data_IF_822896341558
#
_entry.id   IF_822896341558
#
_cell.length_a   1.000
_cell.length_b   1.000
_cell.length_c   1.000
_cell.angle_alpha   90.00
_cell.angle_beta   90.00
_cell.angle_gamma   90.00
#
_symmetry.space_group_name_H-M   'P 1'
#
loop_
_entity.id
_entity.type
_entity.pdbx_description
1 polymer ?
2 non-polymer ?
3 non-polymer ?
4 water ?
#
# COMPACT_ATOMS: atom_id res chain seq x y z
N UNK A 17 26.16 -13.15 9.47
CA UNK A 17 24.81 -12.49 9.44
C UNK A 17 24.51 -11.88 8.06
N UNK A 18 23.87 -12.67 7.17
CA UNK A 18 23.48 -12.19 5.83
C UNK A 18 22.32 -11.20 5.88
N UNK A 19 22.18 -10.37 4.86
CA UNK A 19 21.13 -9.34 4.81
C UNK A 19 20.31 -9.35 3.52
N UNK A 20 19.13 -8.75 3.58
CA UNK A 20 18.26 -8.57 2.42
C UNK A 20 18.15 -7.08 2.08
N UNK A 21 18.44 -6.75 0.82
CA UNK A 21 18.25 -5.39 0.33
C UNK A 21 16.87 -5.28 -0.28
N UNK A 22 16.08 -4.31 0.17
CA UNK A 22 14.72 -4.12 -0.31
C UNK A 22 14.61 -2.82 -1.12
N UNK A 23 14.13 -2.95 -2.36
CA UNK A 23 14.05 -1.82 -3.28
C UNK A 23 12.61 -1.52 -3.67
N UNK A 24 12.22 -0.26 -3.53
CA UNK A 24 10.94 0.24 -4.02
C UNK A 24 11.17 1.45 -4.91
N UNK A 25 11.05 1.24 -6.22
CA UNK A 25 11.30 2.30 -7.19
C UNK A 25 10.02 3.01 -7.62
N UNK A 26 9.79 4.19 -7.05
CA UNK A 26 8.67 5.03 -7.46
C UNK A 26 9.01 5.80 -8.71
N UNK A 27 8.02 6.57 -9.20
CA UNK A 27 8.21 7.43 -10.37
C UNK A 27 9.22 8.54 -10.08
N UNK A 28 9.16 9.07 -8.85
CA UNK A 28 9.97 10.22 -8.45
C UNK A 28 11.18 9.86 -7.58
N UNK A 29 11.18 8.67 -6.97
CA UNK A 29 12.24 8.27 -6.03
C UNK A 29 12.56 6.78 -5.98
N UNK A 30 13.57 6.41 -5.17
CA UNK A 30 13.92 5.03 -4.89
C UNK A 30 14.05 4.82 -3.39
N UNK A 31 13.09 4.13 -2.78
CA UNK A 31 13.16 3.80 -1.36
C UNK A 31 13.86 2.46 -1.17
N UNK A 32 14.66 2.35 -0.10
CA UNK A 32 15.36 1.10 0.19
C UNK A 32 15.56 0.82 1.67
N UNK A 33 15.62 -0.46 2.01
CA UNK A 33 15.93 -0.88 3.37
C UNK A 33 16.91 -2.05 3.37
N UNK A 34 17.76 -2.10 4.38
CA UNK A 34 18.62 -3.26 4.61
C UNK A 34 18.18 -3.93 5.90
N UNK A 35 17.58 -5.11 5.78
CA UNK A 35 17.11 -5.88 6.91
C UNK A 35 18.02 -7.07 7.15
N UNK A 36 18.24 -7.38 8.43
CA UNK A 36 19.06 -8.53 8.83
C UNK A 36 18.24 -9.82 8.80
N UNK A 37 18.67 -10.77 7.97
CA UNK A 37 17.99 -12.05 7.79
C UNK A 37 17.69 -12.74 9.12
N UNK A 38 18.64 -12.66 10.07
CA UNK A 38 18.53 -13.32 11.36
C UNK A 38 17.30 -12.91 12.17
N UNK A 39 17.06 -11.60 12.26
CA UNK A 39 16.03 -11.06 13.15
C UNK A 39 14.92 -10.30 12.44
N UNK A 40 15.09 -10.09 11.13
CA UNK A 40 14.18 -9.26 10.31
C UNK A 40 14.10 -7.81 10.80
N UNK A 41 15.23 -7.26 11.20
CA UNK A 41 15.32 -5.90 11.74
C UNK A 41 16.07 -4.96 10.79
N UNK A 42 15.59 -3.73 10.66
CA UNK A 42 16.20 -2.73 9.78
C UNK A 42 17.55 -2.28 10.32
N UNK A 43 18.60 -2.49 9.52
CA UNK A 43 19.94 -2.02 9.85
C UNK A 43 20.23 -0.68 9.18
N UNK A 44 19.60 -0.47 8.03
CA UNK A 44 19.82 0.74 7.25
C UNK A 44 18.59 1.05 6.39
N UNK A 45 18.29 2.33 6.21
CA UNK A 45 17.20 2.78 5.36
C UNK A 45 17.61 4.05 4.62
N UNK A 46 16.85 4.41 3.59
CA UNK A 46 17.13 5.61 2.82
C UNK A 46 16.16 5.91 1.70
N UNK A 47 16.49 6.91 0.89
CA UNK A 47 15.66 7.36 -0.23
C UNK A 47 16.50 8.16 -1.24
N UNK A 48 16.28 7.89 -2.52
CA UNK A 48 16.89 8.68 -3.59
C UNK A 48 15.81 9.55 -4.25
N UNK A 49 15.51 10.67 -3.61
CA UNK A 49 14.38 11.54 -3.98
C UNK A 49 14.70 12.43 -5.19
N UNK A 50 13.64 12.91 -5.85
CA UNK A 50 13.75 13.79 -7.03
C UNK A 50 14.60 13.17 -8.13
N UNK A 51 14.17 12.01 -8.61
CA UNK A 51 14.99 11.16 -9.47
C UNK A 51 15.15 11.67 -10.91
N UNK A 52 16.40 11.66 -11.37
CA UNK A 52 16.82 12.11 -12.72
C UNK A 52 16.41 13.53 -13.16
N UNK A 53 15.80 14.30 -12.25
CA UNK A 53 15.55 15.73 -12.47
C UNK A 53 16.86 16.50 -12.36
N UNK A 54 16.84 17.78 -12.73
CA UNK A 54 18.02 18.66 -12.62
C UNK A 54 18.75 18.48 -11.29
N UNK A 55 17.98 18.38 -10.20
CA UNK A 55 18.53 18.10 -8.87
C UNK A 55 18.10 16.72 -8.36
N UNK A 56 19.08 15.85 -8.14
CA UNK A 56 18.85 14.52 -7.58
C UNK A 56 19.75 14.29 -6.37
N UNK A 57 19.21 13.59 -5.37
CA UNK A 57 19.91 13.40 -4.08
C UNK A 57 19.44 12.16 -3.32
N UNK A 58 20.25 11.69 -2.39
CA UNK A 58 19.87 10.59 -1.49
C UNK A 58 20.21 10.90 -0.02
N UNK A 59 19.31 10.51 0.88
CA UNK A 59 19.51 10.71 2.31
C UNK A 59 19.32 9.41 3.10
N UNK A 60 20.43 8.87 3.59
CA UNK A 60 20.43 7.61 4.32
C UNK A 60 20.18 7.86 5.80
N UNK A 61 19.08 7.31 6.32
CA UNK A 61 18.64 7.52 7.71
C UNK A 61 18.35 8.98 8.05
N UNK A 62 18.21 9.81 7.01
CA UNK A 62 18.04 11.26 7.17
C UNK A 62 19.18 11.93 7.91
N UNK A 63 20.39 11.38 7.76
CA UNK A 63 21.54 11.81 8.55
C UNK A 63 22.53 12.69 7.77
N UNK A 64 22.56 12.55 6.46
CA UNK A 64 23.44 13.33 5.60
C UNK A 64 22.88 13.39 4.17
N UNK A 65 22.08 14.43 3.86
CA UNK A 65 21.49 14.57 2.52
C UNK A 65 22.56 14.85 1.45
N UNK A 66 23.13 13.78 0.90
CA UNK A 66 24.13 13.86 -0.16
C UNK A 66 23.52 14.29 -1.49
N UNK A 67 24.36 14.63 -2.46
CA UNK A 67 23.89 15.14 -3.75
C UNK A 67 24.31 14.27 -4.95
N UNK A 68 23.32 13.72 -5.64
CA UNK A 68 23.54 12.94 -6.85
C UNK A 68 23.79 13.86 -8.05
N UNK A 69 22.95 14.87 -8.20
CA UNK A 69 23.07 15.87 -9.27
C UNK A 69 22.74 15.28 -10.65
N UNK A 70 21.46 15.29 -11.00
CA UNK A 70 20.97 14.89 -12.33
C UNK A 70 21.21 13.42 -12.74
N UNK A 71 21.56 12.58 -11.77
CA UNK A 71 21.81 11.16 -12.03
C UNK A 71 20.50 10.36 -12.14
N UNK A 72 20.54 9.27 -12.92
CA UNK A 72 19.34 8.45 -13.19
C UNK A 72 19.16 7.30 -12.21
N UNK A 73 18.27 6.37 -12.56
CA UNK A 73 17.96 5.19 -11.73
C UNK A 73 19.17 4.27 -11.52
N UNK A 74 19.94 4.06 -12.59
CA UNK A 74 21.11 3.19 -12.56
C UNK A 74 22.21 3.73 -11.64
N UNK A 75 22.47 5.03 -11.75
CA UNK A 75 23.50 5.70 -10.93
C UNK A 75 23.08 5.87 -9.48
N UNK A 76 21.77 6.01 -9.26
CA UNK A 76 21.21 6.17 -7.92
C UNK A 76 21.39 4.90 -7.08
N UNK A 77 21.07 3.74 -7.68
CA UNK A 77 21.26 2.45 -7.02
C UNK A 77 22.75 2.13 -6.88
N UNK A 78 23.57 2.71 -7.76
CA UNK A 78 25.02 2.60 -7.68
C UNK A 78 25.59 3.40 -6.50
N UNK A 79 24.91 4.49 -6.16
CA UNK A 79 25.27 5.32 -4.99
C UNK A 79 24.93 4.62 -3.68
N UNK A 80 23.75 3.98 -3.66
CA UNK A 80 23.30 3.16 -2.53
C UNK A 80 24.23 1.95 -2.33
N UNK A 81 24.75 1.44 -3.45
CA UNK A 81 25.70 0.33 -3.44
C UNK A 81 27.04 0.73 -2.83
N UNK A 82 27.48 1.96 -3.10
CA UNK A 82 28.70 2.53 -2.51
C UNK A 82 28.62 2.60 -0.99
N UNK A 83 27.47 3.07 -0.49
CA UNK A 83 27.24 3.24 0.95
C UNK A 83 27.02 1.92 1.67
N UNK A 84 26.57 0.91 0.91
CA UNK A 84 26.50 -0.46 1.41
C UNK A 84 27.90 -1.01 1.64
N UNK A 85 28.84 -0.60 0.79
CA UNK A 85 30.25 -1.01 0.87
C UNK A 85 31.01 -0.17 1.89
N UNK A 86 30.65 1.11 1.99
CA UNK A 86 31.23 2.03 2.98
C UNK A 86 30.94 1.57 4.41
N UNK A 87 29.86 0.81 4.57
CA UNK A 87 29.50 0.24 5.87
C UNK A 87 29.79 -1.27 5.92
N UNK A 88 30.63 -1.72 4.99
CA UNK A 88 31.14 -3.10 4.93
C UNK A 88 30.08 -4.21 4.96
N UNK A 89 28.95 -3.98 4.28
CA UNK A 89 27.87 -4.97 4.24
C UNK A 89 27.49 -5.45 2.83
N UNK A 90 28.22 -4.98 1.81
CA UNK A 90 27.98 -5.39 0.43
C UNK A 90 28.12 -6.90 0.28
N UNK A 91 29.16 -7.45 0.89
CA UNK A 91 29.44 -8.89 0.80
C UNK A 91 28.52 -9.72 1.71
N UNK A 92 27.53 -9.05 2.31
CA UNK A 92 26.58 -9.70 3.20
C UNK A 92 25.17 -9.80 2.57
N UNK A 93 24.94 -9.03 1.51
CA UNK A 93 23.67 -9.02 0.78
C UNK A 93 23.39 -10.36 0.11
N UNK A 94 22.62 -11.21 0.79
CA UNK A 94 22.27 -12.53 0.26
C UNK A 94 21.08 -12.50 -0.69
N UNK A 95 20.18 -11.53 -0.48
CA UNK A 95 18.94 -11.44 -1.25
C UNK A 95 18.57 -10.00 -1.60
N UNK A 96 17.87 -9.82 -2.72
CA UNK A 96 17.32 -8.52 -3.09
C UNK A 96 15.83 -8.63 -3.40
N UNK A 97 15.01 -7.89 -2.65
CA UNK A 97 13.57 -7.87 -2.86
C UNK A 97 13.11 -6.63 -3.60
N UNK A 98 12.38 -6.82 -4.69
CA UNK A 98 11.83 -5.72 -5.46
C UNK A 98 10.32 -5.60 -5.24
N UNK A 99 9.90 -4.42 -4.80
CA UNK A 99 8.48 -4.10 -4.68
C UNK A 99 7.98 -3.78 -6.08
N UNK A 100 6.97 -4.50 -6.53
CA UNK A 100 6.39 -4.28 -7.87
C UNK A 100 4.96 -3.78 -7.73
N UNK A 101 4.67 -2.68 -8.42
CA UNK A 101 3.36 -2.05 -8.36
C UNK A 101 2.21 -2.91 -8.86
N UNK A 102 2.31 -3.40 -10.10
CA UNK A 102 1.18 -4.06 -10.76
C UNK A 102 1.57 -5.40 -11.39
N UNK A 103 1.08 -6.49 -10.80
CA UNK A 103 1.39 -7.82 -11.30
C UNK A 103 0.43 -8.32 -12.37
N UNK A 104 -0.65 -7.57 -12.59
CA UNK A 104 -1.67 -7.96 -13.55
C UNK A 104 -2.33 -9.26 -13.16
N UNK A 105 -2.59 -10.10 -14.15
CA UNK A 105 -3.28 -11.36 -13.93
C UNK A 105 -2.28 -12.52 -13.80
N UNK A 106 -1.04 -12.26 -14.24
CA UNK A 106 -0.02 -13.30 -14.37
C UNK A 106 0.63 -13.71 -13.05
N UNK A 107 0.63 -12.81 -12.07
CA UNK A 107 1.37 -13.05 -10.83
C UNK A 107 0.48 -13.23 -9.59
N UNK A 108 0.45 -14.46 -9.08
CA UNK A 108 -0.41 -14.79 -7.95
C UNK A 108 0.37 -14.84 -6.64
N UNK A 109 1.69 -14.96 -6.74
CA UNK A 109 2.57 -15.00 -5.57
C UNK A 109 3.90 -14.31 -5.87
N UNK A 110 4.78 -14.23 -4.88
CA UNK A 110 6.12 -13.65 -5.07
C UNK A 110 7.04 -14.65 -5.78
N UNK A 111 7.87 -14.14 -6.68
CA UNK A 111 8.72 -15.00 -7.51
C UNK A 111 10.22 -14.66 -7.42
N UNK A 112 11.05 -15.65 -7.76
CA UNK A 112 12.47 -15.44 -8.01
C UNK A 112 12.60 -14.88 -9.41
N UNK A 113 13.29 -13.76 -9.55
CA UNK A 113 13.40 -13.07 -10.83
C UNK A 113 14.26 -13.85 -11.85
N UNK A 114 13.67 -14.07 -13.02
CA UNK A 114 14.37 -14.65 -14.16
C UNK A 114 14.07 -13.78 -15.37
N UNK A 115 14.72 -14.09 -16.49
CA UNK A 115 14.42 -13.42 -17.76
C UNK A 115 12.93 -13.50 -18.09
N UNK A 116 12.32 -14.65 -17.79
CA UNK A 116 10.89 -14.86 -18.01
C UNK A 116 10.03 -13.88 -17.22
N UNK A 117 10.36 -13.71 -15.94
CA UNK A 117 9.60 -12.81 -15.08
C UNK A 117 9.65 -11.39 -15.63
N UNK A 118 10.84 -10.95 -16.01
CA UNK A 118 11.01 -9.61 -16.59
C UNK A 118 10.09 -9.45 -17.80
N UNK A 119 10.11 -10.42 -18.70
CA UNK A 119 9.25 -10.41 -19.88
C UNK A 119 7.79 -10.24 -19.47
N UNK A 120 7.37 -11.04 -18.49
CA UNK A 120 6.01 -11.02 -17.97
C UNK A 120 5.63 -9.71 -17.29
N UNK A 121 6.58 -9.09 -16.60
CA UNK A 121 6.37 -7.78 -15.98
C UNK A 121 6.25 -6.71 -17.07
N UNK A 122 7.11 -6.80 -18.09
CA UNK A 122 7.04 -5.92 -19.26
C UNK A 122 5.68 -6.03 -19.96
N UNK A 123 5.11 -7.24 -19.98
CA UNK A 123 3.82 -7.51 -20.59
C UNK A 123 2.65 -6.77 -19.93
N UNK A 124 2.59 -6.83 -18.60
CA UNK A 124 1.51 -6.18 -17.81
C UNK A 124 1.76 -4.71 -17.52
N UNK A 125 2.92 -4.20 -17.95
CA UNK A 125 3.32 -2.82 -17.69
C UNK A 125 2.45 -1.71 -18.27
N UNK A 126 1.66 -1.98 -19.33
CA UNK A 126 0.71 -0.96 -19.77
C UNK A 126 -0.36 -0.63 -18.73
N UNK A 127 -0.63 -1.57 -17.81
CA UNK A 127 -1.64 -1.37 -16.76
C UNK A 127 -1.22 -0.34 -15.72
N UNK A 128 0.08 -0.09 -15.62
CA UNK A 128 0.64 0.93 -14.73
C UNK A 128 1.97 1.45 -15.29
N UNK A 129 1.92 2.26 -16.36
CA UNK A 129 3.13 2.71 -17.04
C UNK A 129 4.08 3.50 -16.12
N UNK A 130 3.50 4.34 -15.26
CA UNK A 130 4.27 5.18 -14.35
C UNK A 130 5.20 4.36 -13.45
N UNK A 131 4.61 3.61 -12.52
CA UNK A 131 5.37 2.89 -11.50
C UNK A 131 6.11 1.66 -12.02
N UNK A 132 5.45 0.87 -12.87
CA UNK A 132 6.05 -0.39 -13.34
C UNK A 132 7.34 -0.25 -14.14
N UNK A 133 7.41 0.75 -15.02
CA UNK A 133 8.63 0.95 -15.80
C UNK A 133 9.81 1.36 -14.91
N UNK A 134 9.50 2.08 -13.84
CA UNK A 134 10.49 2.44 -12.82
C UNK A 134 10.93 1.20 -12.03
N UNK A 135 9.98 0.31 -11.75
CA UNK A 135 10.26 -0.95 -11.06
C UNK A 135 11.26 -1.82 -11.83
N UNK A 136 11.08 -1.86 -13.15
CA UNK A 136 11.97 -2.61 -14.04
C UNK A 136 13.34 -1.98 -14.13
N UNK A 137 13.39 -0.65 -14.17
CA UNK A 137 14.64 0.10 -14.16
C UNK A 137 15.48 -0.30 -12.95
N UNK A 138 14.82 -0.43 -11.80
CA UNK A 138 15.42 -0.92 -10.58
C UNK A 138 15.90 -2.35 -10.68
N UNK A 139 15.11 -3.20 -11.34
CA UNK A 139 15.49 -4.59 -11.57
C UNK A 139 16.72 -4.68 -12.46
N UNK A 140 16.74 -3.84 -13.50
CA UNK A 140 17.86 -3.76 -14.42
C UNK A 140 19.13 -3.33 -13.67
N UNK A 141 18.97 -2.31 -12.81
CA UNK A 141 20.07 -1.77 -12.01
C UNK A 141 20.64 -2.79 -11.02
N UNK A 142 19.80 -3.30 -10.13
CA UNK A 142 20.22 -4.27 -9.14
C UNK A 142 20.85 -5.51 -9.78
N UNK A 143 20.31 -5.94 -10.92
CA UNK A 143 20.89 -7.06 -11.68
C UNK A 143 22.32 -6.78 -12.10
N UNK A 144 22.52 -5.62 -12.71
CA UNK A 144 23.84 -5.18 -13.18
C UNK A 144 24.88 -5.14 -12.05
N UNK A 145 24.52 -4.55 -10.91
CA UNK A 145 25.44 -4.34 -9.81
C UNK A 145 25.54 -5.50 -8.81
N UNK A 146 24.54 -6.38 -8.79
CA UNK A 146 24.52 -7.52 -7.89
C UNK A 146 24.09 -8.80 -8.64
N UNK A 147 24.93 -9.25 -9.60
CA UNK A 147 24.51 -10.32 -10.51
C UNK A 147 24.43 -11.71 -9.87
N UNK A 148 25.39 -12.03 -9.01
CA UNK A 148 25.46 -13.33 -8.36
C UNK A 148 24.65 -13.37 -7.05
N UNK A 149 23.68 -12.48 -6.92
CA UNK A 149 22.76 -12.47 -5.79
C UNK A 149 21.34 -12.76 -6.28
N UNK A 150 20.69 -13.71 -5.62
CA UNK A 150 19.30 -14.06 -5.91
C UNK A 150 18.38 -12.85 -5.73
N UNK A 151 17.48 -12.66 -6.67
CA UNK A 151 16.56 -11.51 -6.61
C UNK A 151 15.09 -11.93 -6.72
N UNK A 152 14.26 -11.29 -5.90
CA UNK A 152 12.85 -11.64 -5.75
C UNK A 152 11.96 -10.46 -6.14
N UNK A 153 10.87 -10.77 -6.85
CA UNK A 153 9.85 -9.77 -7.16
C UNK A 153 8.61 -10.00 -6.31
N UNK A 154 8.20 -8.97 -5.57
CA UNK A 154 7.02 -9.03 -4.73
C UNK A 154 6.00 -8.01 -5.26
N UNK A 155 4.80 -8.50 -5.51
CA UNK A 155 3.77 -7.71 -6.19
C UNK A 155 2.72 -7.13 -5.24
N UNK A 156 2.33 -5.89 -5.52
CA UNK A 156 1.36 -5.17 -4.71
C UNK A 156 -0.06 -5.63 -5.01
N UNK A 157 -0.20 -6.50 -6.02
CA UNK A 157 -1.51 -6.98 -6.48
C UNK A 157 -1.75 -8.46 -6.21
N UNK A 158 -0.67 -9.23 -6.07
CA UNK A 158 -0.74 -10.69 -6.07
C UNK A 158 -1.70 -11.29 -5.05
N UNK A 159 -1.79 -10.64 -3.89
CA UNK A 159 -2.66 -11.09 -2.79
C UNK A 159 -4.15 -11.09 -3.19
N UNK A 160 -4.53 -10.13 -4.02
CA UNK A 160 -5.91 -9.91 -4.40
C UNK A 160 -6.40 -10.81 -5.53
N UNK A 161 -5.55 -11.73 -5.98
CA UNK A 161 -5.90 -12.62 -7.10
C UNK A 161 -6.88 -13.74 -6.72
N UNK A 162 -7.08 -13.94 -5.42
CA UNK A 162 -8.09 -14.90 -4.95
C UNK A 162 -9.53 -14.42 -5.17
N UNK A 163 -9.70 -13.16 -5.55
CA UNK A 163 -11.01 -12.59 -5.86
C UNK A 163 -11.77 -13.38 -6.95
N UNK A 164 -13.04 -13.65 -6.70
CA UNK A 164 -13.92 -14.32 -7.66
C UNK A 164 -14.35 -13.32 -8.73
N UNK A 165 -14.76 -13.81 -9.93
CA UNK A 165 -15.13 -12.93 -11.04
C UNK A 165 -16.17 -11.87 -10.67
N UNK A 166 -17.20 -12.26 -9.91
CA UNK A 166 -18.24 -11.36 -9.43
C UNK A 166 -17.69 -10.18 -8.61
N UNK A 167 -16.50 -10.36 -8.05
CA UNK A 167 -15.84 -9.35 -7.25
C UNK A 167 -14.93 -8.46 -8.09
N UNK A 168 -14.35 -9.02 -9.15
CA UNK A 168 -13.40 -8.24 -9.97
C UNK A 168 -13.93 -7.75 -11.31
N UNK A 169 -15.04 -8.30 -11.77
CA UNK A 169 -15.65 -7.85 -13.01
C UNK A 169 -16.29 -6.48 -12.84
N UNK A 170 -16.09 -5.62 -13.84
CA UNK A 170 -16.81 -4.37 -13.93
C UNK A 170 -18.06 -4.58 -14.77
N UNK A 171 -18.99 -3.64 -14.68
CA UNK A 171 -20.24 -3.68 -15.44
C UNK A 171 -20.09 -3.35 -16.91
N UNK A 172 -18.89 -2.99 -17.32
CA UNK A 172 -18.58 -2.66 -18.72
C UNK A 172 -18.79 -3.84 -19.66
N UNK A 173 -18.81 -3.60 -21.00
CA UNK A 173 -18.89 -4.70 -21.96
C UNK A 173 -17.76 -5.71 -21.78
N UNK A 174 -18.10 -6.99 -21.96
CA UNK A 174 -17.18 -8.10 -21.75
C UNK A 174 -15.83 -8.00 -22.47
N UNK A 175 -15.82 -7.40 -23.67
CA UNK A 175 -14.59 -7.24 -24.45
C UNK A 175 -13.45 -6.54 -23.71
N UNK A 176 -13.78 -5.46 -22.99
CA UNK A 176 -12.79 -4.71 -22.22
C UNK A 176 -12.03 -5.59 -21.22
N UNK A 177 -12.70 -6.63 -20.72
CA UNK A 177 -12.06 -7.61 -19.84
C UNK A 177 -11.23 -8.63 -20.62
N UNK A 178 -11.81 -9.24 -21.66
CA UNK A 178 -11.16 -10.33 -22.39
C UNK A 178 -10.00 -9.90 -23.29
N UNK A 179 -10.15 -8.77 -23.98
CA UNK A 179 -9.13 -8.30 -24.91
C UNK A 179 -8.16 -7.26 -24.33
N UNK A 180 -8.59 -6.57 -23.27
CA UNK A 180 -7.80 -5.48 -22.70
C UNK A 180 -7.44 -5.66 -21.21
N UNK A 181 -8.07 -6.63 -20.56
CA UNK A 181 -7.79 -6.94 -19.16
C UNK A 181 -8.28 -5.90 -18.16
N UNK A 182 -9.43 -5.29 -18.46
CA UNK A 182 -10.04 -4.32 -17.55
C UNK A 182 -10.85 -5.03 -16.46
N UNK A 183 -10.35 -4.95 -15.24
CA UNK A 183 -10.95 -5.60 -14.07
C UNK A 183 -10.33 -5.01 -12.81
N UNK A 184 -10.94 -5.33 -11.66
CA UNK A 184 -10.38 -4.98 -10.37
C UNK A 184 -9.10 -5.79 -10.14
N UNK A 185 -8.07 -5.12 -9.64
CA UNK A 185 -6.86 -5.81 -9.25
C UNK A 185 -6.62 -5.68 -7.75
N UNK A 186 -6.66 -4.44 -7.26
CA UNK A 186 -6.43 -4.17 -5.85
C UNK A 186 -4.97 -3.87 -5.58
N UNK A 187 -4.72 -3.16 -4.47
CA UNK A 187 -3.38 -2.72 -4.12
C UNK A 187 -3.19 -2.76 -2.61
N UNK A 188 -1.98 -2.43 -2.15
CA UNK A 188 -1.58 -2.63 -0.75
C UNK A 188 -1.58 -4.11 -0.36
N UNK A 189 -1.57 -4.99 -1.36
CA UNK A 189 -1.64 -6.44 -1.18
C UNK A 189 -0.66 -6.98 -0.15
N UNK A 190 0.58 -6.50 -0.21
CA UNK A 190 1.64 -6.92 0.68
C UNK A 190 1.33 -6.52 2.11
N UNK A 191 0.88 -5.27 2.28
CA UNK A 191 0.40 -4.77 3.56
C UNK A 191 -0.78 -5.61 4.05
N UNK A 192 -1.79 -5.77 3.20
CA UNK A 192 -3.00 -6.54 3.54
C UNK A 192 -2.67 -7.97 3.93
N UNK A 193 -1.75 -8.57 3.18
CA UNK A 193 -1.25 -9.90 3.47
C UNK A 193 -0.55 -9.93 4.83
N UNK A 194 0.41 -9.01 5.03
CA UNK A 194 1.18 -8.96 6.27
C UNK A 194 0.31 -8.76 7.51
N UNK A 195 -0.59 -7.79 7.43
CA UNK A 195 -1.45 -7.43 8.55
C UNK A 195 -2.38 -8.58 8.92
N UNK A 196 -3.06 -9.13 7.92
CA UNK A 196 -3.99 -10.25 8.12
C UNK A 196 -3.33 -11.44 8.83
N UNK A 197 -2.09 -11.76 8.46
CA UNK A 197 -1.36 -12.86 9.11
C UNK A 197 -1.22 -12.59 10.59
N UNK A 198 -0.67 -11.42 10.92
CA UNK A 198 -0.48 -11.00 12.31
C UNK A 198 -1.79 -11.04 13.10
N UNK A 199 -2.87 -10.62 12.45
CA UNK A 199 -4.20 -10.64 13.04
C UNK A 199 -4.62 -12.01 13.55
N UNK A 200 -4.27 -13.06 12.81
CA UNK A 200 -4.58 -14.42 13.26
C UNK A 200 -3.96 -14.74 14.59
N UNK A 201 -2.73 -14.28 14.80
CA UNK A 201 -2.04 -14.49 16.06
C UNK A 201 -2.54 -13.57 17.16
N UNK A 202 -2.68 -12.28 16.85
CA UNK A 202 -3.16 -11.30 17.83
C UNK A 202 -4.59 -11.59 18.31
N UNK A 203 -5.49 -11.87 17.38
CA UNK A 203 -6.89 -12.16 17.73
C UNK A 203 -7.11 -13.61 18.15
N UNK A 204 -6.07 -14.43 18.03
CA UNK A 204 -6.13 -15.88 18.23
C UNK A 204 -7.26 -16.49 17.41
N UNK A 205 -7.08 -16.50 16.10
CA UNK A 205 -8.08 -16.97 15.15
C UNK A 205 -7.49 -18.05 14.27
N UNK A 206 -8.30 -19.07 13.98
CA UNK A 206 -7.90 -20.08 13.00
C UNK A 206 -8.07 -19.49 11.61
N UNK A 207 -6.94 -19.30 10.91
CA UNK A 207 -6.93 -18.75 9.55
C UNK A 207 -7.99 -19.38 8.65
N UNK A 208 -8.04 -20.70 8.59
CA UNK A 208 -8.93 -21.44 7.69
C UNK A 208 -10.42 -21.29 8.02
N UNK A 209 -10.73 -20.71 9.18
CA UNK A 209 -12.11 -20.43 9.57
C UNK A 209 -12.24 -19.01 10.15
N UNK A 210 -11.97 -17.99 9.33
CA UNK A 210 -11.90 -16.62 9.79
C UNK A 210 -12.44 -15.61 8.78
N UNK A 211 -12.91 -14.47 9.29
CA UNK A 211 -13.35 -13.36 8.45
C UNK A 211 -12.85 -12.04 9.02
N UNK A 212 -11.96 -11.38 8.28
CA UNK A 212 -11.37 -10.12 8.71
C UNK A 212 -11.65 -9.02 7.70
N UNK A 213 -11.64 -7.79 8.17
CA UNK A 213 -11.59 -6.62 7.30
C UNK A 213 -10.34 -5.84 7.70
N UNK A 214 -9.54 -5.45 6.72
CA UNK A 214 -8.33 -4.68 6.98
C UNK A 214 -8.42 -3.30 6.33
N UNK A 215 -8.29 -2.26 7.15
CA UNK A 215 -8.31 -0.89 6.67
C UNK A 215 -6.89 -0.30 6.62
N UNK A 216 -6.30 -0.33 5.43
CA UNK A 216 -5.02 0.33 5.22
C UNK A 216 -5.28 1.80 4.99
N UNK A 217 -4.98 2.62 5.99
CA UNK A 217 -5.22 4.05 5.90
C UNK A 217 -3.90 4.82 5.94
N UNK A 218 -3.49 5.30 4.79
CA UNK A 218 -2.34 6.19 4.65
C UNK A 218 -2.66 7.26 3.61
N UNK A 219 -1.63 7.87 3.03
CA UNK A 219 -1.84 8.79 1.90
C UNK A 219 -2.52 8.07 0.74
N UNK A 220 -2.27 6.78 0.66
CA UNK A 220 -3.05 5.87 -0.15
C UNK A 220 -3.85 4.99 0.79
N UNK A 221 -5.15 4.85 0.52
CA UNK A 221 -6.02 4.12 1.41
C UNK A 221 -6.82 3.05 0.65
N UNK A 222 -6.88 1.85 1.24
CA UNK A 222 -7.67 0.75 0.67
C UNK A 222 -8.17 -0.19 1.75
N UNK A 223 -9.28 -0.86 1.45
CA UNK A 223 -9.91 -1.83 2.34
C UNK A 223 -9.84 -3.21 1.71
N UNK A 224 -9.66 -4.24 2.54
CA UNK A 224 -9.63 -5.61 2.06
C UNK A 224 -10.40 -6.56 2.97
N UNK A 225 -11.24 -7.37 2.35
CA UNK A 225 -11.94 -8.44 3.05
C UNK A 225 -11.16 -9.73 2.89
N UNK A 226 -10.75 -10.31 4.01
CA UNK A 226 -9.99 -11.54 4.02
C UNK A 226 -10.82 -12.67 4.62
N UNK A 227 -11.27 -13.58 3.77
CA UNK A 227 -12.05 -14.72 4.21
C UNK A 227 -11.19 -15.96 4.20
N UNK A 228 -11.12 -16.62 5.35
CA UNK A 228 -10.32 -17.84 5.54
C UNK A 228 -8.90 -17.75 4.98
N UNK A 229 -8.23 -16.63 5.29
CA UNK A 229 -6.87 -16.37 4.78
C UNK A 229 -6.79 -15.87 3.35
N UNK A 230 -7.93 -15.65 2.71
CA UNK A 230 -7.94 -15.26 1.30
C UNK A 230 -8.61 -13.91 1.04
N UNK A 231 -7.99 -13.11 0.19
CA UNK A 231 -8.55 -11.84 -0.23
C UNK A 231 -9.77 -12.09 -1.12
N UNK A 232 -10.94 -11.71 -0.64
CA UNK A 232 -12.19 -11.94 -1.37
C UNK A 232 -12.78 -10.66 -1.97
N UNK A 233 -12.41 -9.52 -1.39
CA UNK A 233 -12.86 -8.22 -1.90
C UNK A 233 -11.85 -7.16 -1.50
N UNK A 234 -11.69 -6.14 -2.34
CA UNK A 234 -10.79 -5.02 -2.05
C UNK A 234 -11.32 -3.70 -2.62
N UNK A 235 -10.97 -2.60 -1.96
CA UNK A 235 -11.52 -1.28 -2.25
C UNK A 235 -11.05 -0.66 -3.56
N UNK A 236 -9.74 -0.76 -3.83
CA UNK A 236 -9.16 -0.21 -5.05
C UNK A 236 -9.55 -1.06 -6.26
N UNK A 237 -9.28 -0.56 -7.46
CA UNK A 237 -9.75 -1.23 -8.66
C UNK A 237 -8.66 -1.64 -9.62
N UNK A 238 -8.86 -1.33 -10.90
CA UNK A 238 -7.82 -1.50 -11.90
C UNK A 238 -6.66 -0.58 -11.54
N UNK A 239 -6.99 0.67 -11.22
CA UNK A 239 -6.00 1.66 -10.77
C UNK A 239 -6.23 2.01 -9.31
N UNK A 240 -5.22 2.61 -8.65
CA UNK A 240 -5.37 3.02 -7.26
C UNK A 240 -6.39 4.15 -7.02
N UNK A 241 -7.05 4.64 -8.08
CA UNK A 241 -7.99 5.76 -7.96
C UNK A 241 -9.40 5.40 -7.49
N UNK A 242 -9.75 4.12 -7.50
CA UNK A 242 -11.07 3.69 -7.06
C UNK A 242 -11.10 3.37 -5.56
N UNK A 243 -12.25 3.58 -4.94
CA UNK A 243 -12.47 3.17 -3.57
C UNK A 243 -12.62 4.34 -2.61
N UNK A 244 -11.85 4.29 -1.52
CA UNK A 244 -11.88 5.33 -0.51
C UNK A 244 -11.38 6.65 -1.05
N UNK A 245 -11.87 7.73 -0.46
CA UNK A 245 -11.25 9.04 -0.64
C UNK A 245 -9.93 9.02 0.13
N UNK A 246 -8.91 9.61 -0.44
CA UNK A 246 -7.57 9.56 0.15
C UNK A 246 -6.97 10.96 0.36
N UNK A 247 -5.64 11.04 0.44
CA UNK A 247 -4.94 12.30 0.59
C UNK A 247 -5.24 13.27 -0.54
N UNK A 248 -4.81 12.93 -1.75
CA UNK A 248 -5.07 13.77 -2.92
C UNK A 248 -5.94 13.05 -3.96
N UNK A 249 -6.33 11.82 -3.66
CA UNK A 249 -7.18 11.02 -4.54
C UNK A 249 -8.65 11.15 -4.15
N UNK A 250 -9.51 11.24 -5.16
CA UNK A 250 -10.95 11.44 -4.98
C UNK A 250 -11.66 10.22 -4.37
N UNK A 251 -11.29 9.04 -4.83
CA UNK A 251 -11.98 7.81 -4.48
C UNK A 251 -13.15 7.56 -5.42
N UNK A 252 -14.16 6.86 -4.91
CA UNK A 252 -15.37 6.57 -5.69
C UNK A 252 -16.00 7.84 -6.23
N UNK A 253 -16.04 7.96 -7.55
CA UNK A 253 -16.60 9.13 -8.19
C UNK A 253 -17.56 8.74 -9.33
N UNK A 254 -18.76 9.34 -9.29
CA UNK A 254 -19.77 9.17 -10.34
C UNK A 254 -19.14 9.49 -11.68
N UNK A 255 -19.13 8.52 -12.59
CA UNK A 255 -18.58 8.74 -13.93
C UNK A 255 -19.44 9.73 -14.73
N UNK A 256 -20.75 9.71 -14.48
CA UNK A 256 -21.66 10.69 -15.06
C UNK A 256 -21.29 12.10 -14.67
N UNK A 257 -20.89 12.29 -13.41
CA UNK A 257 -20.47 13.58 -12.89
C UNK A 257 -19.18 14.06 -13.56
N UNK A 258 -18.25 13.13 -13.80
CA UNK A 258 -16.98 13.45 -14.44
C UNK A 258 -17.16 13.86 -15.90
N UNK A 259 -18.05 13.15 -16.60
CA UNK A 259 -18.42 13.48 -17.97
C UNK A 259 -19.12 14.85 -18.03
N UNK A 260 -19.92 15.13 -17.01
CA UNK A 260 -20.63 16.40 -16.89
C UNK A 260 -19.66 17.56 -16.65
N UNK A 261 -18.63 17.31 -15.85
CA UNK A 261 -17.59 18.30 -15.56
C UNK A 261 -16.77 18.59 -16.82
N UNK A 262 -16.43 17.53 -17.57
CA UNK A 262 -15.67 17.65 -18.81
C UNK A 262 -16.34 18.57 -19.84
N UNK A 263 -17.64 18.34 -20.08
CA UNK A 263 -18.40 19.12 -21.06
C UNK A 263 -18.71 20.53 -20.55
N UNK A 264 -18.67 20.72 -19.23
CA UNK A 264 -19.01 22.00 -18.60
C UNK A 264 -17.79 22.91 -18.45
N UNK A 265 -16.69 22.37 -17.91
CA UNK A 265 -15.48 23.15 -17.67
C UNK A 265 -14.57 23.20 -18.91
N UNK A 266 -14.77 22.28 -19.84
CA UNK A 266 -13.98 22.23 -21.07
C UNK A 266 -12.67 21.47 -20.94
N UNK A 267 -12.37 21.00 -19.73
CA UNK A 267 -11.15 20.22 -19.47
C UNK A 267 -11.19 18.85 -20.13
N UNK A 268 -10.03 18.40 -20.58
CA UNK A 268 -9.88 17.09 -21.21
C UNK A 268 -9.86 15.97 -20.17
N UNK A 269 -9.90 14.71 -20.63
CA UNK A 269 -9.79 13.54 -19.76
C UNK A 269 -8.43 13.47 -19.08
N UNK A 270 -7.41 14.00 -19.75
CA UNK A 270 -6.07 14.09 -19.20
C UNK A 270 -6.03 15.07 -18.03
N UNK A 271 -6.70 16.21 -18.19
CA UNK A 271 -6.80 17.22 -17.15
C UNK A 271 -7.44 16.68 -15.88
N UNK A 272 -8.53 15.94 -16.04
CA UNK A 272 -9.28 15.36 -14.92
C UNK A 272 -8.50 14.23 -14.26
N UNK A 273 -7.71 13.50 -15.05
CA UNK A 273 -6.84 12.44 -14.54
C UNK A 273 -5.81 13.00 -13.56
N UNK A 274 -5.39 14.24 -13.78
CA UNK A 274 -4.51 14.94 -12.85
C UNK A 274 -5.27 15.42 -11.61
N UNK A 275 -6.49 15.91 -11.81
CA UNK A 275 -7.32 16.45 -10.72
C UNK A 275 -7.72 15.35 -9.74
N UNK A 276 -8.24 14.26 -10.26
CA UNK A 276 -8.65 13.10 -9.46
C UNK A 276 -7.46 12.54 -8.66
N UNK A 277 -6.32 12.43 -9.33
CA UNK A 277 -5.13 11.83 -8.75
C UNK A 277 -4.36 12.73 -7.78
N UNK A 278 -4.18 14.00 -8.15
CA UNK A 278 -3.23 14.89 -7.44
C UNK A 278 -3.82 16.14 -6.78
N UNK A 279 -5.08 16.45 -7.06
CA UNK A 279 -5.70 17.67 -6.52
C UNK A 279 -6.96 17.44 -5.67
N UNK A 280 -7.49 16.21 -5.70
CA UNK A 280 -8.75 15.90 -5.02
C UNK A 280 -8.56 15.43 -3.57
N UNK A 281 -9.44 14.56 -3.10
CA UNK A 281 -9.34 13.97 -1.77
C UNK A 281 -9.45 14.95 -0.62
N UNK A 282 -8.70 14.67 0.44
CA UNK A 282 -8.61 15.56 1.61
C UNK A 282 -8.13 16.95 1.22
N UNK A 283 -7.11 16.99 0.36
CA UNK A 283 -6.59 18.25 -0.18
C UNK A 283 -7.67 19.00 -0.97
N UNK A 284 -8.51 18.25 -1.67
CA UNK A 284 -9.58 18.82 -2.50
C UNK A 284 -10.66 19.52 -1.72
N UNK A 285 -11.23 18.83 -0.75
CA UNK A 285 -12.36 19.35 0.02
C UNK A 285 -11.93 20.50 0.95
N UNK A 286 -10.88 20.27 1.73
CA UNK A 286 -10.38 21.26 2.68
C UNK A 286 -9.80 22.49 1.98
N UNK A 287 -9.09 22.24 0.88
CA UNK A 287 -8.33 23.28 0.19
C UNK A 287 -7.19 23.78 1.06
N UNK A 288 -6.66 22.88 1.89
CA UNK A 288 -5.67 23.22 2.90
C UNK A 288 -4.47 22.28 2.85
N UNK A 289 -4.70 21.00 3.14
CA UNK A 289 -3.60 20.04 3.20
C UNK A 289 -3.99 18.62 2.86
N UNK A 290 -3.05 17.91 2.24
CA UNK A 290 -3.12 16.47 2.06
C UNK A 290 -2.90 15.75 3.39
N UNK A 291 -2.10 16.37 4.25
CA UNK A 291 -1.75 15.80 5.56
C UNK A 291 -2.87 15.92 6.60
N UNK A 292 -3.10 14.83 7.31
CA UNK A 292 -4.17 14.72 8.29
C UNK A 292 -3.91 15.47 9.60
N UNK A 293 -2.66 15.44 10.09
CA UNK A 293 -2.28 16.16 11.32
C UNK A 293 -2.65 17.64 11.25
N UNK A 294 -2.50 18.23 10.06
CA UNK A 294 -2.86 19.62 9.82
C UNK A 294 -4.37 19.81 9.92
N UNK A 295 -5.11 18.93 9.26
CA UNK A 295 -6.58 19.00 9.22
C UNK A 295 -7.21 18.76 10.59
N UNK A 296 -6.58 17.89 11.39
CA UNK A 296 -7.02 17.63 12.76
C UNK A 296 -6.81 18.86 13.63
N UNK A 297 -5.72 19.58 13.39
CA UNK A 297 -5.46 20.84 14.08
C UNK A 297 -6.41 21.94 13.60
N UNK A 298 -6.62 22.00 12.29
CA UNK A 298 -7.50 23.00 11.67
C UNK A 298 -8.92 22.96 12.21
N UNK A 299 -9.48 21.75 12.28
CA UNK A 299 -10.83 21.52 12.82
C UNK A 299 -10.89 21.94 14.30
N UNK A 300 -9.82 21.65 15.04
CA UNK A 300 -9.74 22.05 16.45
C UNK A 300 -9.83 23.57 16.60
N UNK A 301 -9.29 24.31 15.63
CA UNK A 301 -9.37 25.77 15.60
C UNK A 301 -10.58 26.27 14.82
N UNK A 302 -11.64 25.47 14.77
CA UNK A 302 -12.93 25.87 14.18
C UNK A 302 -12.94 26.07 12.68
N UNK A 303 -12.33 25.14 11.94
CA UNK A 303 -12.32 25.17 10.48
C UNK A 303 -13.27 24.09 9.97
N UNK A 304 -14.35 24.50 9.33
CA UNK A 304 -15.40 23.56 8.92
C UNK A 304 -15.02 22.68 7.71
N UNK A 305 -14.39 23.29 6.70
CA UNK A 305 -13.97 22.54 5.50
C UNK A 305 -13.00 21.40 5.81
N UNK A 306 -12.22 21.54 6.89
CA UNK A 306 -11.35 20.47 7.34
C UNK A 306 -12.17 19.42 8.08
N UNK A 307 -13.07 19.88 8.94
CA UNK A 307 -14.00 19.01 9.66
C UNK A 307 -14.84 18.19 8.68
N UNK A 308 -15.30 18.85 7.61
CA UNK A 308 -16.07 18.20 6.55
C UNK A 308 -15.24 17.11 5.86
N UNK A 309 -14.03 17.48 5.43
CA UNK A 309 -13.13 16.56 4.74
C UNK A 309 -12.85 15.31 5.57
N UNK A 310 -12.68 15.50 6.88
CA UNK A 310 -12.44 14.40 7.81
C UNK A 310 -13.69 13.54 8.00
N UNK A 311 -14.82 14.19 8.30
CA UNK A 311 -16.11 13.50 8.45
C UNK A 311 -16.50 12.70 7.20
N UNK A 312 -16.19 13.25 6.02
CA UNK A 312 -16.41 12.58 4.75
C UNK A 312 -15.51 11.36 4.63
N UNK A 313 -14.21 11.58 4.82
CA UNK A 313 -13.20 10.53 4.83
C UNK A 313 -13.66 9.37 5.71
N UNK A 314 -14.03 9.68 6.95
CA UNK A 314 -14.55 8.72 7.91
C UNK A 314 -15.77 7.96 7.35
N UNK A 315 -16.71 8.70 6.76
CA UNK A 315 -17.94 8.12 6.23
C UNK A 315 -17.67 7.12 5.12
N UNK A 316 -16.78 7.49 4.20
CA UNK A 316 -16.45 6.63 3.07
C UNK A 316 -15.66 5.38 3.47
N UNK A 317 -14.94 5.47 4.59
CA UNK A 317 -14.23 4.33 5.15
C UNK A 317 -15.23 3.38 5.80
N UNK A 318 -16.14 3.94 6.58
CA UNK A 318 -17.15 3.16 7.28
C UNK A 318 -18.04 2.41 6.27
N UNK A 319 -18.34 3.08 5.16
CA UNK A 319 -19.17 2.51 4.11
C UNK A 319 -18.50 1.27 3.51
N UNK A 320 -17.22 1.41 3.15
CA UNK A 320 -16.47 0.30 2.55
C UNK A 320 -16.11 -0.83 3.53
N UNK A 321 -15.89 -0.49 4.79
CA UNK A 321 -15.65 -1.51 5.79
C UNK A 321 -16.91 -2.37 5.95
N UNK A 322 -18.07 -1.72 6.06
CA UNK A 322 -19.32 -2.43 6.16
C UNK A 322 -19.64 -3.11 4.84
N UNK A 323 -19.39 -2.41 3.74
CA UNK A 323 -19.57 -2.96 2.40
C UNK A 323 -18.83 -4.28 2.24
N UNK A 324 -17.53 -4.26 2.52
CA UNK A 324 -16.66 -5.40 2.34
C UNK A 324 -16.98 -6.56 3.29
N UNK A 325 -17.72 -6.26 4.35
CA UNK A 325 -18.15 -7.30 5.29
C UNK A 325 -19.13 -8.29 4.64
N UNK A 326 -19.73 -7.87 3.53
CA UNK A 326 -20.69 -8.70 2.78
C UNK A 326 -20.03 -9.96 2.22
N UNK A 327 -18.76 -9.85 1.84
CA UNK A 327 -18.03 -10.96 1.27
C UNK A 327 -17.50 -11.93 2.33
N UNK A 328 -18.04 -11.82 3.55
CA UNK A 328 -17.69 -12.73 4.63
C UNK A 328 -18.88 -13.54 5.08
N UNK A 329 -18.61 -14.78 5.46
CA UNK A 329 -19.60 -15.64 6.09
C UNK A 329 -19.80 -15.20 7.55
N UNK A 330 -18.76 -14.64 8.14
CA UNK A 330 -18.76 -14.20 9.55
C UNK A 330 -17.71 -13.10 9.73
N UNK A 331 -18.02 -12.12 10.57
CA UNK A 331 -17.07 -11.05 10.87
C UNK A 331 -16.46 -11.23 12.25
N UNK A 332 -15.13 -11.28 12.29
CA UNK A 332 -14.41 -11.49 13.53
C UNK A 332 -13.56 -10.28 13.91
N UNK A 333 -12.89 -9.69 12.92
CA UNK A 333 -12.01 -8.56 13.20
C UNK A 333 -12.07 -7.41 12.20
N UNK A 334 -11.97 -6.20 12.75
CA UNK A 334 -11.66 -5.02 11.96
C UNK A 334 -10.25 -4.56 12.37
N UNK A 335 -9.35 -4.44 11.38
CA UNK A 335 -7.96 -4.13 11.67
C UNK A 335 -7.54 -2.84 11.00
N UNK A 336 -7.00 -1.92 11.81
CA UNK A 336 -6.52 -0.64 11.30
C UNK A 336 -5.03 -0.70 11.16
N UNK A 337 -4.53 -0.13 10.07
CA UNK A 337 -3.12 -0.15 9.75
C UNK A 337 -2.80 1.01 8.82
N UNK A 338 -1.51 1.27 8.60
CA UNK A 338 -1.09 2.41 7.78
C UNK A 338 -0.82 3.63 8.63
N UNK A 339 -0.31 4.69 8.01
CA UNK A 339 0.05 5.91 8.73
C UNK A 339 -1.08 6.45 9.59
N UNK A 340 -2.24 6.62 8.96
CA UNK A 340 -3.43 7.13 9.62
C UNK A 340 -4.02 6.09 10.57
N UNK A 341 -4.16 4.86 10.08
CA UNK A 341 -4.72 3.76 10.85
C UNK A 341 -4.03 3.52 12.18
N UNK A 342 -2.72 3.74 12.20
CA UNK A 342 -1.89 3.41 13.36
C UNK A 342 -1.77 4.56 14.36
N UNK A 343 -1.84 5.79 13.84
CA UNK A 343 -1.52 6.98 14.61
C UNK A 343 -2.65 7.98 14.90
N UNK A 344 -3.83 7.75 14.33
CA UNK A 344 -4.95 8.66 14.53
C UNK A 344 -6.03 8.09 15.43
N UNK A 345 -6.00 8.51 16.69
CA UNK A 345 -7.02 8.16 17.69
C UNK A 345 -8.41 8.61 17.24
N UNK A 346 -8.44 9.79 16.63
CA UNK A 346 -9.67 10.41 16.13
C UNK A 346 -10.36 9.57 15.03
N UNK A 347 -9.68 9.43 13.89
CA UNK A 347 -10.22 8.71 12.75
C UNK A 347 -10.71 7.30 13.12
N UNK A 348 -9.90 6.57 13.88
CA UNK A 348 -10.29 5.24 14.33
C UNK A 348 -11.61 5.25 15.08
N UNK A 349 -11.75 6.17 16.02
CA UNK A 349 -12.94 6.22 16.86
C UNK A 349 -14.17 6.69 16.10
N UNK A 350 -13.99 7.68 15.23
CA UNK A 350 -15.10 8.15 14.39
C UNK A 350 -15.60 7.03 13.48
N UNK A 351 -14.67 6.22 12.96
CA UNK A 351 -15.02 5.09 12.10
C UNK A 351 -15.78 4.01 12.86
N UNK A 352 -15.33 3.70 14.07
CA UNK A 352 -16.00 2.68 14.87
C UNK A 352 -17.37 3.14 15.37
N UNK A 353 -17.47 4.42 15.71
CA UNK A 353 -18.76 5.01 16.11
C UNK A 353 -19.76 4.90 14.95
N UNK A 354 -19.24 5.04 13.73
CA UNK A 354 -20.03 4.94 12.51
C UNK A 354 -20.45 3.50 12.20
N UNK A 355 -19.85 2.54 12.88
CA UNK A 355 -20.12 1.13 12.58
C UNK A 355 -20.85 0.43 13.72
N UNK A 356 -21.51 1.23 14.58
CA UNK A 356 -22.29 0.71 15.69
C UNK A 356 -23.31 -0.33 15.26
N UNK A 357 -23.79 -0.21 14.02
CA UNK A 357 -24.75 -1.17 13.44
C UNK A 357 -24.22 -2.61 13.50
N UNK A 358 -22.91 -2.76 13.30
CA UNK A 358 -22.25 -4.06 13.34
C UNK A 358 -21.96 -4.54 14.76
N UNK A 359 -22.51 -3.82 15.75
CA UNK A 359 -22.39 -4.20 17.15
C UNK A 359 -20.99 -4.05 17.73
N UNK A 360 -20.28 -3.01 17.31
CA UNK A 360 -18.95 -2.72 17.84
C UNK A 360 -19.03 -1.82 19.07
N UNK A 361 -18.32 -2.19 20.13
CA UNK A 361 -18.03 -1.27 21.24
C UNK A 361 -16.53 -1.04 21.37
N UNK A 362 -16.16 0.22 21.62
CA UNK A 362 -14.78 0.66 21.66
C UNK A 362 -14.24 0.78 23.09
N UNK A 363 -12.94 0.54 23.26
CA UNK A 363 -12.26 0.84 24.52
C UNK A 363 -11.41 2.09 24.34
N UNK A 364 -11.91 3.22 24.83
CA UNK A 364 -11.25 4.52 24.60
C UNK A 364 -9.97 4.69 25.42
N UNK A 365 -9.82 3.93 26.51
CA UNK A 365 -8.54 3.86 27.20
C UNK A 365 -7.51 3.21 26.28
N UNK A 366 -7.88 2.06 25.70
CA UNK A 366 -7.03 1.32 24.76
C UNK A 366 -6.82 2.04 23.45
N UNK A 367 -7.86 2.71 22.95
CA UNK A 367 -7.76 3.46 21.69
C UNK A 367 -6.92 4.73 21.82
N UNK A 368 -6.72 5.17 23.06
CA UNK A 368 -5.92 6.36 23.34
C UNK A 368 -4.43 6.10 23.14
N UNK A 369 -3.98 4.88 23.40
CA UNK A 369 -2.56 4.51 23.35
C UNK A 369 -1.91 4.82 22.01
N UNK A 370 -0.69 5.40 22.04
CA UNK A 370 0.08 5.71 20.83
C UNK A 370 0.60 4.46 20.14
N UNK A 371 1.16 4.62 18.94
CA UNK A 371 1.61 3.49 18.13
C UNK A 371 2.71 2.64 18.78
N UNK A 372 3.51 3.27 19.64
CA UNK A 372 4.57 2.59 20.37
C UNK A 372 4.12 1.31 21.06
N UNK A 373 2.81 1.18 21.25
CA UNK A 373 2.21 -0.01 21.87
C UNK A 373 1.97 -1.12 20.85
N UNK A 374 2.40 -0.89 19.62
CA UNK A 374 2.41 -1.89 18.56
C UNK A 374 1.07 -2.55 18.29
N UNK A 375 1.11 -3.87 18.11
CA UNK A 375 -0.08 -4.64 17.83
C UNK A 375 -0.96 -4.72 19.07
N UNK A 376 -2.14 -4.10 18.98
CA UNK A 376 -3.03 -3.91 20.13
C UNK A 376 -4.50 -4.04 19.75
N UNK A 377 -5.29 -4.58 20.67
CA UNK A 377 -6.75 -4.62 20.56
C UNK A 377 -7.33 -3.32 21.12
N UNK A 378 -8.30 -2.74 20.43
CA UNK A 378 -8.91 -1.48 20.89
C UNK A 378 -10.42 -1.55 21.13
N UNK A 379 -10.97 -2.76 21.09
CA UNK A 379 -12.38 -2.97 21.34
C UNK A 379 -12.65 -3.43 22.77
N UNK A 380 -13.73 -2.91 23.37
CA UNK A 380 -14.18 -3.35 24.69
C UNK A 380 -14.62 -4.81 24.67
N UNK A 381 -14.85 -5.38 25.85
CA UNK A 381 -15.22 -6.79 25.98
C UNK A 381 -16.55 -7.23 25.34
N UNK A 382 -17.64 -6.45 25.56
CA UNK A 382 -18.95 -6.90 25.04
C UNK A 382 -19.11 -6.80 23.51
N UNK A 383 -18.08 -6.29 22.82
CA UNK A 383 -18.14 -6.06 21.38
C UNK A 383 -18.36 -7.34 20.59
N UNK A 384 -19.18 -7.24 19.54
CA UNK A 384 -19.47 -8.38 18.66
C UNK A 384 -18.28 -8.70 17.77
N UNK A 385 -17.53 -7.67 17.44
CA UNK A 385 -16.36 -7.78 16.56
C UNK A 385 -15.15 -7.14 17.24
N UNK A 386 -14.01 -7.81 17.14
CA UNK A 386 -12.78 -7.32 17.73
C UNK A 386 -12.15 -6.27 16.83
N UNK A 387 -11.86 -5.10 17.41
CA UNK A 387 -11.12 -4.05 16.72
C UNK A 387 -9.67 -4.04 17.20
N UNK A 388 -8.75 -3.75 16.29
CA UNK A 388 -7.33 -3.81 16.58
C UNK A 388 -6.48 -2.92 15.68
N UNK A 389 -5.34 -2.48 16.19
CA UNK A 389 -4.33 -1.80 15.39
C UNK A 389 -3.16 -2.74 15.21
N UNK A 390 -2.76 -2.95 13.96
CA UNK A 390 -1.59 -3.76 13.64
C UNK A 390 -0.71 -2.96 12.70
N UNK A 391 0.45 -2.50 13.21
CA UNK A 391 1.40 -1.74 12.40
C UNK A 391 1.83 -2.57 11.20
N UNK A 392 1.70 -2.00 10.01
CA UNK A 392 2.11 -2.71 8.80
C UNK A 392 3.63 -2.68 8.63
N UNK A 393 4.18 -3.76 8.08
CA UNK A 393 5.61 -3.82 7.78
C UNK A 393 5.82 -4.51 6.44
N UNK A 394 5.80 -3.71 5.37
CA UNK A 394 5.94 -4.23 4.02
C UNK A 394 7.33 -4.79 3.83
N UNK A 395 8.32 -4.10 4.41
CA UNK A 395 9.72 -4.49 4.34
C UNK A 395 9.98 -5.88 4.93
N UNK A 396 9.35 -6.18 6.07
CA UNK A 396 9.46 -7.48 6.71
C UNK A 396 8.82 -8.57 5.86
N UNK A 397 7.68 -8.25 5.25
CA UNK A 397 6.95 -9.20 4.41
C UNK A 397 7.72 -9.53 3.14
N UNK A 398 8.34 -8.51 2.54
CA UNK A 398 9.16 -8.71 1.35
C UNK A 398 10.37 -9.58 1.67
N UNK A 399 11.04 -9.27 2.78
CA UNK A 399 12.17 -10.08 3.24
C UNK A 399 11.77 -11.53 3.49
N UNK A 400 10.61 -11.75 4.11
CA UNK A 400 10.12 -13.09 4.39
C UNK A 400 9.87 -13.92 3.14
N UNK A 401 9.34 -13.28 2.10
CA UNK A 401 9.15 -13.95 0.82
C UNK A 401 10.51 -14.29 0.23
N UNK A 402 11.44 -13.34 0.31
CA UNK A 402 12.80 -13.52 -0.17
C UNK A 402 13.52 -14.67 0.56
N UNK A 403 13.45 -14.66 1.89
CA UNK A 403 14.08 -15.70 2.71
C UNK A 403 13.55 -17.10 2.38
N UNK A 404 12.22 -17.19 2.23
CA UNK A 404 11.55 -18.44 1.84
C UNK A 404 12.08 -18.91 0.48
N UNK A 405 12.07 -18.01 -0.49
CA UNK A 405 12.54 -18.31 -1.85
C UNK A 405 14.06 -18.44 -1.91
N UNK A 406 14.74 -18.02 -0.85
CA UNK A 406 16.18 -18.15 -0.73
C UNK A 406 16.61 -19.60 -0.54
N UNK A 407 15.73 -20.41 0.03
CA UNK A 407 16.00 -21.83 0.27
C UNK A 407 15.63 -22.73 -0.92
N UNK A 408 15.21 -22.12 -2.03
CA UNK A 408 14.69 -22.84 -3.19
C UNK A 408 15.78 -23.04 -4.26
N UNK A 409 15.78 -24.22 -4.88
CA UNK A 409 16.70 -24.52 -5.99
C UNK A 409 16.10 -24.12 -7.33
N UNK A 410 16.65 -23.04 -7.92
CA UNK A 410 16.19 -22.52 -9.21
C UNK A 410 17.28 -22.60 -10.28
X LIG B 1 -1.41 2.96 -3.22
X LIG B 1 -0.87 3.99 -2.39
X LIG B 1 -0.42 2.61 -4.32
X LIG B 1 -0.47 1.20 -4.59
X LIG C 1 -12.23 26.82 -11.98
X LIG C 1 -13.24 26.25 -11.14
X LIG C 1 -12.73 26.83 -13.42
X LIG C 1 -12.98 25.48 -13.86
X LIG D 1 28.23 0.81 12.65
X LIG D 1 29.51 0.40 12.13
X LIG D 1 28.34 2.22 13.20
X LIG D 1 27.25 3.01 12.70
X LIG E 1 18.01 -17.82 -13.11
X LIG E 1 18.07 -18.61 -14.31
X LIG E 1 18.24 -16.34 -13.45
X LIG E 1 17.80 -16.05 -14.79
X LIG F 1 0.85 4.15 1.56
X LIG F 1 -0.50 3.86 0.95
X LIG F 1 1.03 3.60 2.95
X LIG F 1 2.02 3.90 0.61
X LIG F 1 2.06 6.62 2.35
X LIG F 1 2.36 7.73 1.38
X LIG F 1 3.17 5.68 2.77
X LIG F 1 0.83 5.76 1.75
X LIG F 1 1.83 6.79 5.16
X LIG F 1 3.30 7.09 5.38
X LIG F 1 1.31 5.37 5.34
X LIG F 1 1.42 7.27 3.68
X LIG F 1 0.97 7.74 6.10
X LIG F 1 1.00 9.17 5.94
X LIG F 1 -0.31 9.74 6.45
X LIG F 1 -0.49 9.41 7.83
X LIG F 1 -0.34 11.25 6.33
X LIG F 1 -1.52 11.64 5.62
X LIG F 1 -0.39 11.77 7.75
X LIG F 1 -1.27 12.88 7.89
X LIG F 1 -0.90 10.58 8.56
X LIG F 1 -0.35 10.58 9.94
X LIG F 1 0.91 10.26 10.31
X LIG F 1 1.06 10.37 11.65
X LIG F 1 -0.10 10.77 12.17
X LIG F 1 -0.64 11.09 13.52
X LIG F 1 0.15 10.99 14.63
X LIG F 1 -1.94 11.48 13.63
X LIG F 1 -2.73 11.58 12.55
X LIG F 1 -2.32 11.31 11.29
X LIG F 1 -1.05 10.91 11.04
#
# INVERSE_FOLDING_TARGET
MRGSHHHHHHGMASNEFPVVLVINCGSSSIKFSVLDVATCDVLMAGIADGMNTENAFLSINGDKPINLAHSNYEDALKAIAFELEKRDLTDSVALIGHRIAHGGELFTQSVIITDEIIDNIRRVSPLAPLHNYANLSGIDAARHLFPAVRQVAVFDTSFHQTLAPEAYLYGLPWEYFSSLGVRRYGFHGTSHRYVSRRAYELLDLDEKDSGLIVAHLGNGASICAVRNGQSVDTSMGMTPLEGLMMGTRSGDVDFGAMAWIAKETGQTLSDLERVVNKESGLLGISGLSSDLRVLEKAWHEGHERARLAIKTFVHRIARHIAGHAASLHRLDGIIFTGGIGENSVLIRQLVIEHLGVLGLTLDVEMNKQPNSHGERIISANPSQVICAVIPTNEEKMIALDAIHLGNVKA
EDO C1 O1 C2 O2
EDO C1 O1 C2 O2
EDO C1 O1 C2 O2
EDO C1 O1 C2 O2
ATP PG O1G O2G O3G PB O1B O2B O3B PA O1A O2A O3A O5' C5' C4' O4' C3' O3' C2' O2' C1' N9 C8 N7 C5 C6 N6 N1 C2 N3 C4
#
